data_IF_498251687995
#
_entry.id   IF_498251687995
#
_cell.length_a   1.000
_cell.length_b   1.000
_cell.length_c   1.000
_cell.angle_alpha   90.00
_cell.angle_beta   90.00
_cell.angle_gamma   90.00
#
_symmetry.space_group_name_H-M   'P 1'
#
loop_
_entity.id
_entity.type
_entity.pdbx_description
1 polymer ?
#
# COMPACT_ATOMS: atom_id res chain seq x y z
N UNK A 1 8.84 -0.59 0.31
CA UNK A 1 9.49 -1.03 -0.56
C UNK A 1 8.90 -0.63 -2.53
N UNK A 2 9.26 0.20 -3.05
CA UNK A 2 8.37 0.43 -4.36
C UNK A 2 8.58 -0.63 -5.48
N UNK A 3 9.06 -1.54 -5.61
CA UNK A 3 8.52 -2.66 -6.69
C UNK A 3 7.55 -3.58 -5.94
N UNK A 4 7.24 -3.79 -4.51
CA UNK A 4 6.78 -4.72 -3.57
C UNK A 4 5.11 -3.87 -3.71
N UNK A 5 5.28 -2.33 -3.59
CA UNK A 5 4.42 -2.00 -4.27
C UNK A 5 3.75 -1.75 -5.60
N UNK A 6 4.83 -2.03 -6.34
CA UNK A 6 4.32 -2.20 -8.02
C UNK A 6 3.43 -3.42 -7.89
N UNK A 7 4.24 -4.46 -7.79
CA UNK A 7 3.42 -6.27 -7.36
C UNK A 7 2.26 -5.57 -6.83
N UNK A 8 1.72 -5.46 -5.60
CA UNK A 8 1.01 -4.86 -4.49
C UNK A 8 -0.42 -4.42 -5.69
N UNK A 9 -0.43 -3.19 -6.40
CA UNK A 9 -1.36 -2.53 -7.72
C UNK A 9 -1.04 -3.74 -8.15
N UNK A 10 -0.38 -4.32 -9.00
CA UNK A 10 -0.56 -5.30 -10.24
C UNK A 10 -1.41 -6.46 -9.61
N UNK A 11 -1.52 -7.08 -8.77
CA UNK A 11 -2.04 -8.16 -7.85
C UNK A 11 -3.37 -7.81 -7.64
N UNK A 12 -3.40 -6.52 -7.04
CA UNK A 12 -5.06 -5.61 -6.85
C UNK A 12 -5.62 -6.10 -7.83
N UNK A 13 -5.54 -4.98 -9.26
CA UNK A 13 -5.72 -4.53 -10.48
C UNK A 13 -6.07 -6.28 -11.32
N UNK A 14 -5.29 -7.22 -10.71
CA UNK A 14 -5.86 -8.74 -11.67
C UNK A 14 -7.27 -8.87 -11.13
N UNK A 15 -7.10 -9.14 -9.38
CA UNK A 15 -8.04 -9.47 -8.67
C UNK A 15 -9.58 -8.82 -8.83
N UNK A 16 -9.43 -7.35 -9.38
CA UNK A 16 -10.55 -6.74 -9.79
C UNK A 16 -11.17 -7.21 -10.98
N UNK A 17 -10.12 -7.09 -11.83
CA UNK A 17 -10.37 -7.72 -13.32
C UNK A 17 -11.01 -8.82 -13.23
N UNK A 18 -10.32 -10.12 -12.63
CA UNK A 18 -11.23 -11.49 -12.51
C UNK A 18 -12.65 -11.35 -11.89
N UNK A 19 -12.89 -10.15 -10.76
CA UNK A 19 -13.78 -10.42 -9.97
C UNK A 19 -15.23 -9.91 -10.93
N UNK A 20 -15.06 -8.56 -11.83
CA UNK A 20 -15.50 -7.78 -12.39
C UNK A 20 -16.27 -8.61 -13.87
N UNK A 21 -15.13 -9.72 -14.26
CA UNK A 21 -16.05 -10.59 -16.19
C UNK A 21 -17.22 -11.45 -15.73
N UNK A 22 -18.27 -10.88 -15.96
CA UNK A 22 -19.15 -11.20 -16.89
C UNK A 22 -18.90 -10.78 -17.99
N UNK A 23 -18.05 -10.48 -18.60
CA UNK A 23 -17.47 -9.96 -19.83
C UNK A 23 -15.83 -10.13 -20.17
N UNK A 24 -15.67 -10.28 -22.03
CA UNK A 24 -14.65 -11.08 -22.22
C UNK A 24 -13.35 -10.34 -21.52
N UNK A 25 -12.19 -11.29 -21.15
CA UNK A 25 -10.77 -10.85 -20.39
C UNK A 25 -10.31 -9.94 -21.23
N UNK A 26 -9.75 -8.70 -20.95
CA UNK A 26 -8.78 -7.91 -21.84
C UNK A 26 -7.80 -8.34 -21.83
N UNK A 27 -6.58 -8.21 -23.09
CA UNK A 27 -5.35 -9.04 -23.18
C UNK A 27 -4.40 -8.37 -22.46
N UNK A 28 -5.10 -7.45 -21.63
CA UNK A 28 -3.69 -7.17 -20.58
C UNK A 28 -3.87 -7.73 -18.82
N UNK A 29 -5.65 -8.81 -18.78
CA UNK A 29 -5.89 -9.37 -17.30
C UNK A 29 -4.49 -10.51 -17.23
N UNK A 30 -4.02 -10.61 -18.20
CA UNK A 30 -3.49 -12.35 -18.49
C UNK A 30 -2.17 -12.04 -18.52
N UNK A 31 -1.47 -11.11 -19.43
CA UNK A 31 -0.18 -10.53 -18.99
C UNK A 31 0.49 -10.63 -17.72
N UNK A 32 1.62 -11.54 -17.23
CA UNK A 32 2.88 -11.40 -16.22
C UNK A 32 3.37 -10.27 -16.04
N UNK A 33 3.83 -9.70 -14.95
CA UNK A 33 4.29 -8.67 -14.35
C UNK A 33 5.01 -8.21 -15.29
N UNK A 34 6.14 -8.86 -15.45
CA UNK A 34 7.57 -8.79 -16.36
C UNK A 34 7.14 -8.08 -17.45
N UNK A 35 6.15 -8.56 -18.09
CA UNK A 35 5.63 -7.84 -19.76
C UNK A 35 4.65 -7.22 -19.41
N UNK A 36 4.35 -6.83 -18.35
CA UNK A 36 3.82 -5.23 -18.50
C UNK A 36 5.07 -4.20 -18.00
N UNK A 37 5.67 -4.47 -16.78
CA UNK A 37 6.89 -3.59 -16.51
C UNK A 37 7.99 -3.92 -17.40
N UNK A 38 8.28 -4.46 -18.03
CA UNK A 38 9.42 -4.11 -19.33
C UNK A 38 8.81 -4.15 -20.98
N UNK A 39 9.57 -3.39 -21.34
CA UNK A 39 9.73 -2.94 -22.44
C UNK A 39 10.22 -4.10 -23.29
N UNK A 40 9.98 -4.41 -24.72
CA UNK A 40 10.41 -5.40 -25.60
C UNK A 40 12.46 -5.26 -25.33
N UNK A 41 12.76 -3.80 -25.64
CA UNK A 41 14.58 -3.89 -25.27
C UNK A 41 14.78 -4.37 -23.95
N UNK A 42 14.12 -4.55 -22.83
CA UNK A 42 14.24 -4.73 -21.92
C UNK A 42 14.63 -4.03 -20.73
N UNK A 43 14.55 -2.72 -21.30
CA UNK A 43 14.33 -1.54 -20.37
C UNK A 43 12.87 -0.78 -19.07
N UNK A 44 12.83 -0.52 -18.71
CA UNK A 44 11.55 -0.44 -17.38
C UNK A 44 10.78 0.19 -18.41
N UNK A 45 9.31 -0.36 -18.44
CA UNK A 45 8.47 0.66 -18.99
C UNK A 45 8.07 1.77 -17.75
N UNK A 46 8.09 2.41 -17.72
CA UNK A 46 8.09 3.98 -16.48
C UNK A 46 6.68 4.70 -16.77
N UNK A 47 5.77 4.54 -18.04
CA UNK A 47 4.32 4.45 -18.13
C UNK A 47 3.35 3.26 -17.31
N UNK A 48 4.01 2.50 -17.56
CA UNK A 48 3.31 1.63 -16.34
C UNK A 48 2.88 1.88 -15.11
N UNK A 49 1.12 1.98 -15.27
CA UNK A 49 0.51 2.68 -14.15
C UNK A 49 1.36 2.22 -12.53
N UNK A 50 1.53 0.76 -12.03
CA UNK A 50 2.21 0.27 -11.15
C UNK A 50 3.75 0.76 -10.72
N UNK A 51 4.20 1.27 -12.07
CA UNK A 51 5.92 1.21 -11.41
C UNK A 51 5.37 2.80 -11.76
N UNK A 52 4.79 3.58 -12.24
CA UNK A 52 5.10 5.06 -12.92
C UNK A 52 4.51 5.48 -11.30
N UNK A 53 3.47 5.01 -10.60
CA UNK A 53 2.93 5.71 -9.29
C UNK A 53 4.17 5.40 -7.96
N UNK A 54 4.82 4.02 -7.89
CA UNK A 54 6.00 3.93 -7.24
C UNK A 54 6.84 4.47 -7.53
N UNK A 55 7.27 5.71 -8.12
CA UNK A 55 8.26 6.34 -8.62
C UNK A 55 8.19 8.02 -7.74
N UNK A 56 8.03 7.29 -6.02
CA UNK A 56 7.95 8.86 -5.03
C UNK A 56 8.12 9.86 -5.55
N UNK A 57 9.49 10.17 -5.61
CA UNK A 57 10.29 11.47 -5.80
C UNK A 57 9.34 12.64 -6.78
N UNK A 58 8.15 11.77 -8.05
CA UNK A 58 7.91 12.61 -8.85
C UNK A 58 6.92 13.36 -7.86
N UNK A 59 6.28 12.49 -7.49
CA UNK A 59 5.12 12.98 -6.48
C UNK A 59 5.54 13.79 -5.39
N UNK A 60 6.40 13.54 -4.34
CA UNK A 60 6.97 14.51 -3.38
C UNK A 60 7.40 15.68 -3.50
N UNK A 61 8.15 15.68 -4.69
CA UNK A 61 8.85 16.81 -5.32
C UNK A 61 7.33 18.04 -5.77
N UNK A 62 6.44 17.38 -6.05
CA UNK A 62 5.01 18.42 -6.44
C UNK A 62 4.17 18.71 -5.01
N UNK A 63 4.77 18.12 -3.93
CA UNK A 63 3.97 18.46 -3.12
C UNK A 63 4.80 19.40 -2.17
N UNK A 64 5.97 19.37 -2.13
CA UNK A 64 7.26 20.00 -1.29
C UNK A 64 7.06 21.76 -2.16
N UNK A 65 6.73 21.77 -3.06
CA UNK A 65 6.42 22.84 -3.73
C UNK A 65 5.43 24.17 -3.31
N UNK A 66 4.64 23.26 -2.63
CA UNK A 66 3.10 24.17 -2.03
C UNK A 66 3.30 23.86 -0.20
N UNK A 67 3.79 22.54 0.42
CA UNK A 67 3.82 22.43 1.47
C UNK A 67 5.23 22.38 2.18
N UNK A 68 5.53 23.11 3.02
CA UNK A 68 7.03 23.36 3.47
C UNK A 68 7.25 21.21 3.87
N UNK A 69 8.26 21.17 4.14
CA UNK A 69 8.51 20.01 4.48
C UNK A 69 8.43 19.34 6.00
N UNK A 70 7.91 19.78 7.46
CA UNK A 70 7.59 19.96 8.20
C UNK A 70 6.18 19.40 8.37
N UNK A 71 5.24 19.80 7.31
CA UNK A 71 3.86 19.66 7.39
C UNK A 71 3.77 18.19 6.10
N UNK A 72 4.54 17.14 5.93
CA UNK A 72 4.35 16.30 5.26
C UNK A 72 4.79 15.22 6.68
N UNK A 73 4.60 13.98 6.78
CA UNK A 73 4.84 13.53 7.45
C UNK A 73 4.64 11.88 6.73
N UNK A 74 6.28 11.49 6.38
CA UNK A 74 6.46 10.16 5.20
C UNK A 74 6.16 8.93 6.44
N UNK A 75 5.29 7.93 6.53
CA UNK A 75 5.00 6.80 6.97
C UNK A 75 5.76 5.50 6.52
N UNK A 76 6.31 4.77 7.24
CA UNK A 76 7.02 3.56 6.32
C UNK A 76 6.14 2.62 6.97
N UNK A 77 6.06 2.23 5.72
CA UNK A 77 4.47 0.77 5.80
C UNK A 77 5.25 0.03 5.26
N UNK A 78 6.34 -0.44 5.46
CA UNK A 78 7.32 -1.64 5.94
C UNK A 78 7.08 -1.93 7.48
N UNK A 79 7.74 -0.78 8.10
CA UNK A 79 7.03 -0.93 9.34
C UNK A 79 6.28 -1.04 10.44
N UNK A 80 4.87 -0.70 9.54
CA UNK A 80 3.43 -0.15 10.09
C UNK A 80 2.74 -1.92 9.68
N UNK A 81 3.38 -2.61 8.45
CA UNK A 81 2.97 -4.15 9.00
C UNK A 81 3.49 -4.93 9.95
N UNK A 82 4.85 -4.48 9.77
CA UNK A 82 5.26 -5.97 11.30
C UNK A 82 5.30 -5.25 12.12
N UNK A 83 5.30 -3.88 13.21
CA UNK A 83 5.23 -2.90 14.27
C UNK A 83 3.65 -1.91 13.70
N UNK A 84 2.95 -2.28 14.03
CA UNK A 84 2.18 -0.58 13.58
C UNK A 84 1.81 0.22 14.80
N UNK A 85 2.53 -0.09 16.18
CA UNK A 85 2.75 0.96 17.30
C UNK A 85 2.97 2.05 17.18
N UNK A 86 4.20 1.84 16.87
CA UNK A 86 5.52 2.94 16.56
C UNK A 86 4.97 4.07 16.06
N UNK A 87 4.50 3.44 14.48
CA UNK A 87 3.97 4.36 12.98
C UNK A 87 2.99 4.98 13.65
N UNK A 88 2.41 4.81 14.42
CA UNK A 88 0.86 5.39 14.76
C UNK A 88 1.10 6.14 15.66
N UNK A 89 2.17 5.87 16.63
CA UNK A 89 2.33 6.79 17.92
C UNK A 89 3.06 8.17 16.92
N UNK A 90 3.95 7.88 15.55
CA UNK A 90 4.42 9.20 15.12
C UNK A 90 3.41 9.80 14.58
N UNK A 91 2.23 9.25 14.12
CA UNK A 91 1.70 9.83 13.48
C UNK A 91 0.31 10.67 14.39
N UNK A 92 0.14 10.14 15.66
CA UNK A 92 -0.40 10.83 17.02
C UNK A 92 0.11 11.99 17.15
N UNK A 93 1.78 12.13 17.51
CA UNK A 93 2.91 13.23 17.45
C UNK A 93 2.63 14.25 16.59
N UNK A 94 2.67 14.34 14.96
CA UNK A 94 2.95 14.68 14.14
C UNK A 94 1.14 15.53 13.86
N UNK A 95 0.08 14.82 14.63
CA UNK A 95 -1.11 15.68 14.16
C UNK A 95 -1.14 16.26 15.51
N UNK A 96 -0.48 16.48 16.52
CA UNK A 96 -0.71 16.83 17.89
C UNK A 96 -1.74 16.63 18.67
N UNK A 97 -2.14 14.87 18.55
CA UNK A 97 -2.84 13.89 19.41
C UNK A 97 -2.55 13.81 20.45
N UNK A 98 -3.72 13.70 21.53
CA UNK A 98 -2.75 12.73 22.85
C UNK A 98 -2.87 11.43 22.09
N UNK A 99 -1.71 10.46 22.78
CA UNK A 99 -1.24 9.28 22.20
C UNK A 99 -2.02 8.28 22.90
N UNK A 100 -2.73 8.03 22.63
CA UNK A 100 -3.76 7.15 23.19
C UNK A 100 -3.90 5.40 22.28
N UNK A 101 -3.29 5.30 20.92
CA UNK A 101 -2.93 3.93 20.34
C UNK A 101 -1.63 3.01 21.12
N UNK A 102 -2.23 1.71 21.60
CA UNK A 102 -1.44 0.99 21.98
C UNK A 102 -1.28 -0.33 21.12
N UNK A 103 -0.34 -1.18 21.68
CA UNK A 103 -0.14 -2.66 21.37
C UNK A 103 -1.97 -2.99 21.94
N UNK A 104 -2.13 -2.96 22.67
CA UNK A 104 -4.02 -3.88 23.12
C UNK A 104 -4.55 -3.15 22.03
N UNK A 105 -4.60 -2.44 21.34
CA UNK A 105 -5.29 -2.37 20.21
C UNK A 105 -5.36 -3.17 18.74
N UNK A 106 -3.95 -3.87 18.82
CA UNK A 106 -4.00 -4.94 18.05
C UNK A 106 -3.62 -6.15 18.26
N UNK A 107 -3.94 -7.31 17.42
CA UNK A 107 -3.79 -8.15 17.70
C UNK A 107 -3.04 -9.26 16.39
N UNK A 108 -1.94 -9.91 16.77
CA UNK A 108 -1.27 -10.71 15.03
C UNK A 108 -2.22 -11.32 14.86
N UNK A 109 -2.81 -11.58 13.39
CA UNK A 109 -3.45 -13.11 12.76
C UNK A 109 -2.56 -13.91 11.94
N UNK A 110 -2.50 -15.09 12.56
CA UNK A 110 -1.64 -15.73 12.08
C UNK A 110 -1.95 -16.77 10.50
N UNK A 111 -3.37 -16.89 10.52
CA UNK A 111 -4.08 -17.38 9.28
C UNK A 111 -4.11 -15.86 7.89
N UNK A 112 -3.74 -14.37 8.52
CA UNK A 112 -4.20 -13.72 7.79
C UNK A 112 -2.50 -13.23 7.75
N UNK A 113 -1.68 -13.27 8.64
CA UNK A 113 -0.44 -13.08 8.34
C UNK A 113 0.15 -11.83 8.61
N UNK A 114 -1.31 -10.83 9.34
CA UNK A 114 -1.13 -9.38 9.48
C UNK A 114 -1.80 -8.94 11.27
N UNK A 115 -1.17 -7.85 11.22
CA UNK A 115 -2.52 -7.34 12.37
C UNK A 115 -3.71 -6.88 12.13
N UNK A 116 -4.00 -6.92 12.57
CA UNK A 116 -5.58 -7.02 12.90
C UNK A 116 -6.40 -6.09 14.27
N UNK A 117 -7.25 -4.97 14.04
CA UNK A 117 -7.86 -4.31 15.18
C UNK A 117 -8.47 -5.12 16.12
N UNK A 118 -8.03 -4.53 17.55
CA UNK A 118 -8.76 -4.95 18.68
C UNK A 118 -9.74 -3.86 19.11
N UNK A 119 -11.12 -3.91 18.73
CA UNK A 119 -11.69 -2.70 19.93
C UNK A 119 -12.76 -3.44 20.68
N UNK A 120 -13.02 -2.68 21.87
CA UNK A 120 -14.07 -3.03 22.93
C UNK A 120 -15.47 -3.75 22.33
N UNK A 121 -15.65 -3.25 21.28
CA UNK A 121 -17.27 -3.62 20.66
C UNK A 121 -16.98 -4.74 19.17
N UNK A 122 -15.84 -4.92 19.07
CA UNK A 122 -15.27 -6.05 17.68
C UNK A 122 -13.69 -6.20 17.26
N UNK A 123 -13.41 -7.21 17.01
CA UNK A 123 -12.49 -7.47 16.18
C UNK A 123 -12.42 -7.08 15.33
N UNK A 124 -11.72 -6.52 14.39
CA UNK A 124 -11.84 -6.22 12.77
C UNK A 124 -10.02 -6.10 11.83
N UNK A 125 -10.13 -7.34 11.13
CA UNK A 125 -9.32 -7.28 10.33
C UNK A 125 -9.16 -6.74 8.65
N UNK A 126 -8.50 -6.61 8.03
CA UNK A 126 -8.69 -6.08 6.08
C UNK A 126 -9.34 -7.39 5.66
N UNK A 127 -10.12 -7.27 4.50
CA UNK A 127 -10.97 -7.99 3.55
C UNK A 127 -10.23 -8.65 2.99
N UNK A 128 -10.43 -9.99 2.34
CA UNK A 128 -9.72 -11.74 1.87
C UNK A 128 -8.95 -11.13 0.95
N UNK A 129 -9.43 -9.86 0.06
CA UNK A 129 -8.59 -9.60 -1.02
C UNK A 129 -7.42 -8.22 -0.60
N UNK A 130 -7.22 -8.49 0.62
CA UNK A 130 -6.26 -7.06 1.54
C UNK A 130 -5.31 -7.64 2.45
N UNK A 131 -3.86 -7.76 2.35
CA UNK A 131 -3.14 -8.43 2.98
C UNK A 131 -2.24 -9.04 2.12
#
# INVERSE_FOLDING_TARGET
EPVTRAISDYTQLRTHAATASTVTPSSSSQRAFEQLALMSNGSINEQYRPLAISIYHNYVHRWLEVFPREQILVVNGDLLIEDPVPQLQKIEKFLGLESRIGTHNFYFNETKGFYCLRNETSDRCLRESKG
#
